data_IF_299732833842
#
_entry.id   IF_299732833842
#
_cell.length_a   1.000
_cell.length_b   1.000
_cell.length_c   1.000
_cell.angle_alpha   90.00
_cell.angle_beta   90.00
_cell.angle_gamma   90.00
#
_symmetry.space_group_name_H-M   'P 1'
#
loop_
_entity.id
_entity.type
_entity.pdbx_description
1 polymer ?
#
# COMPACT_ATOMS: atom_id res chain seq x y z
N UNK A 1 -7.32 -28.30 -1.01
CA UNK A 1 -5.88 -27.58 -1.56
C UNK A 1 -5.98 -26.13 -1.03
N UNK A 2 -4.85 -25.68 -0.64
CA UNK A 2 -4.94 -24.05 -0.28
C UNK A 2 -4.36 -22.96 -1.40
N UNK A 3 -5.85 -22.15 -1.88
CA UNK A 3 -5.76 -21.50 -2.99
C UNK A 3 -4.60 -20.92 -2.45
N UNK A 4 -3.37 -20.18 -3.33
CA UNK A 4 -2.48 -19.49 -3.32
C UNK A 4 -2.55 -18.20 -4.39
N UNK A 5 -3.16 -17.21 -3.34
CA UNK A 5 -3.58 -15.50 -4.26
C UNK A 5 -1.85 -14.91 -4.51
N UNK A 6 -1.68 -14.94 -5.68
CA UNK A 6 -0.52 -13.60 -5.83
C UNK A 6 -1.34 -12.58 -5.98
N UNK A 7 -0.70 -11.29 -5.86
CA UNK A 7 -1.08 -10.36 -5.98
C UNK A 7 0.00 -9.93 -6.32
N UNK A 8 0.23 -8.98 -8.10
CA UNK A 8 1.22 -7.93 -8.43
C UNK A 8 0.99 -6.85 -7.72
N UNK A 9 2.48 -6.04 -7.71
CA UNK A 9 2.24 -4.73 -7.44
C UNK A 9 3.08 -4.30 -8.47
N UNK A 10 3.16 -3.02 -8.57
CA UNK A 10 4.60 -2.41 -9.84
C UNK A 10 5.43 -2.00 -8.62
N UNK A 11 5.49 -1.71 -7.39
CA UNK A 11 6.27 -1.05 -6.66
C UNK A 11 5.97 -1.50 -4.49
N UNK A 12 6.73 -1.37 -4.18
CA UNK A 12 6.77 -1.91 -2.74
C UNK A 12 6.21 -0.76 -2.44
N UNK A 13 7.21 0.43 -2.35
CA UNK A 13 6.82 1.63 -1.73
C UNK A 13 6.47 2.78 -2.54
N UNK A 14 5.41 3.44 -2.89
CA UNK A 14 5.13 4.61 -3.57
C UNK A 14 4.59 5.53 -2.56
N UNK A 15 4.72 6.79 -4.02
CA UNK A 15 4.31 8.44 -3.03
C UNK A 15 2.82 8.49 -2.93
N UNK A 16 2.52 9.54 -2.34
CA UNK A 16 0.95 9.36 -2.17
C UNK A 16 -0.05 9.78 -3.49
N UNK A 17 0.94 10.05 -4.47
CA UNK A 17 0.28 10.57 -5.32
C UNK A 17 0.26 9.34 -6.28
N UNK A 18 1.44 8.55 -6.68
CA UNK A 18 1.46 7.17 -7.03
C UNK A 18 0.45 6.16 -6.48
N UNK A 19 0.15 6.15 -5.29
CA UNK A 19 -0.55 5.52 -4.24
C UNK A 19 -1.79 5.87 -5.04
N UNK A 20 -2.65 7.19 -5.32
CA UNK A 20 -4.04 7.67 -5.51
C UNK A 20 -3.88 6.98 -6.75
N UNK A 21 -2.87 7.09 -7.86
CA UNK A 21 -3.18 6.71 -9.41
C UNK A 21 -3.34 4.88 -9.71
N UNK A 22 -2.95 4.01 -8.35
CA UNK A 22 -3.26 2.83 -8.51
C UNK A 22 -4.00 2.69 -7.54
N UNK A 23 -4.95 2.93 -7.03
CA UNK A 23 -5.91 2.96 -6.01
C UNK A 23 -7.39 3.38 -7.31
N UNK A 24 -6.91 4.22 -7.56
CA UNK A 24 -7.98 5.35 -8.90
C UNK A 24 -8.52 6.11 -7.90
N UNK A 25 -7.70 6.22 -6.86
CA UNK A 25 -8.97 7.32 -5.85
C UNK A 25 -8.36 8.64 -6.55
N UNK A 26 -8.85 9.76 -5.73
CA UNK A 26 -8.32 11.21 -5.96
C UNK A 26 -6.74 11.68 -4.56
N UNK A 27 -6.12 12.32 -5.22
CA UNK A 27 -4.96 12.68 -4.59
C UNK A 27 -5.16 12.81 -3.44
N UNK A 28 -6.17 13.86 -3.06
CA UNK A 28 -6.04 14.62 -1.77
C UNK A 28 -6.68 13.15 -0.71
N UNK A 29 -7.82 12.53 -1.28
CA UNK A 29 -8.05 11.20 -0.63
C UNK A 29 -6.75 10.60 0.09
N UNK A 30 -5.82 10.25 -0.62
CA UNK A 30 -4.88 9.59 -0.16
C UNK A 30 -3.61 10.08 0.64
N UNK A 31 -3.50 11.85 -0.05
CA UNK A 31 -2.60 12.68 1.22
C UNK A 31 -4.14 12.68 2.71
N UNK A 32 -5.00 12.63 2.90
CA UNK A 32 -6.13 12.74 3.73
C UNK A 32 -6.00 11.64 4.37
N UNK A 33 -5.81 10.30 4.12
CA UNK A 33 -5.37 8.94 4.37
C UNK A 33 -4.49 9.09 5.28
N UNK A 34 -2.98 9.21 4.74
CA UNK A 34 -1.78 10.01 5.15
C UNK A 34 -1.81 10.70 6.52
N UNK A 35 -2.44 11.53 6.42
CA UNK A 35 -2.69 12.19 7.50
C UNK A 35 -3.23 11.84 8.65
N UNK A 36 -4.35 11.35 8.44
CA UNK A 36 -4.94 10.23 9.72
C UNK A 36 -4.66 9.02 9.92
N UNK A 37 -2.80 8.75 9.36
CA UNK A 37 -2.53 7.34 9.77
C UNK A 37 -2.98 6.54 9.58
N UNK A 38 -3.94 6.44 8.46
CA UNK A 38 -4.35 4.85 7.78
C UNK A 38 -3.84 4.11 6.96
N UNK A 39 -2.88 5.20 6.56
CA UNK A 39 -1.68 4.12 5.30
C UNK A 39 -0.50 4.12 6.13
N UNK A 40 -0.04 2.72 6.05
CA UNK A 40 1.41 2.15 6.63
C UNK A 40 2.08 3.29 5.94
N UNK A 41 2.76 4.30 6.44
CA UNK A 41 3.72 4.95 6.26
C UNK A 41 5.43 5.22 6.80
N UNK A 42 6.01 5.46 6.13
CA UNK A 42 7.82 5.59 6.07
C UNK A 42 8.02 6.25 7.29
N UNK A 43 8.13 6.59 8.41
CA UNK A 43 8.41 7.87 9.13
C UNK A 43 9.45 8.89 8.43
N UNK A 44 9.17 9.98 8.70
CA UNK A 44 9.98 10.98 8.16
C UNK A 44 10.60 11.09 8.85
N UNK A 45 12.65 10.95 8.36
CA UNK A 45 13.14 11.30 8.66
C UNK A 45 13.23 13.09 9.45
N UNK A 46 13.03 13.48 8.65
CA UNK A 46 12.83 15.64 8.51
C UNK A 46 11.56 15.37 8.23
N UNK A 47 10.86 16.83 8.67
CA UNK A 47 9.83 17.69 7.79
C UNK A 47 9.94 18.12 6.29
N UNK A 48 10.72 17.86 5.51
CA UNK A 48 10.95 18.26 3.97
C UNK A 48 10.99 16.81 3.75
N UNK A 49 11.19 15.60 4.32
CA UNK A 49 11.06 14.17 3.98
C UNK A 49 9.43 14.00 3.06
N UNK A 50 9.84 13.37 1.95
CA UNK A 50 8.93 12.98 0.95
C UNK A 50 7.94 11.87 1.83
N UNK A 51 6.79 12.03 2.26
CA UNK A 51 6.17 11.00 2.11
C UNK A 51 6.30 9.81 1.58
N UNK A 52 6.38 8.37 1.91
CA UNK A 52 6.62 7.20 1.83
C UNK A 52 5.90 6.65 2.40
N UNK A 53 4.51 5.60 1.12
CA UNK A 53 3.56 4.75 1.72
C UNK A 53 4.13 3.41 1.35
N UNK A 54 4.27 2.45 2.07
CA UNK A 54 4.47 1.02 2.59
C UNK A 54 3.40 -0.07 1.61
N UNK A 55 3.42 0.34 0.66
CA UNK A 55 2.28 -0.31 -0.55
C UNK A 55 1.90 -1.79 -0.05
N UNK A 56 2.97 -2.30 -0.27
CA UNK A 56 3.10 -3.88 -0.19
C UNK A 56 2.68 -4.27 1.06
N UNK A 57 2.74 -3.48 2.01
CA UNK A 57 1.76 -3.82 3.50
C UNK A 57 0.79 -3.34 3.72
N UNK A 58 0.08 -2.16 2.89
CA UNK A 58 -1.24 -2.17 2.81
C UNK A 58 -1.61 -3.08 2.12
N UNK A 59 -1.24 -3.49 1.08
CA UNK A 59 -2.35 -4.70 0.38
C UNK A 59 -2.26 -5.94 1.23
N UNK A 60 -1.07 -6.34 1.33
CA UNK A 60 -0.64 -7.20 2.27
C UNK A 60 -2.09 -7.16 3.46
N UNK A 61 -2.13 -6.38 4.23
CA UNK A 61 -3.19 -5.76 5.13
C UNK A 61 -4.88 -5.97 4.98
N UNK A 62 -4.89 -5.13 3.52
CA UNK A 62 -6.39 -5.10 3.16
C UNK A 62 -6.69 -6.50 2.49
N UNK A 63 -5.77 -7.58 1.84
CA UNK A 63 -5.92 -8.58 1.25
C UNK A 63 -5.70 -10.09 3.23
N UNK A 64 -5.13 -9.67 3.71
CA UNK A 64 -5.39 -10.24 5.78
C UNK A 64 -6.99 -10.17 6.08
N UNK A 65 -7.17 -9.14 5.48
CA UNK A 65 -8.86 -8.67 6.22
C UNK A 65 -9.64 -9.04 5.09
N UNK A 66 -9.31 -9.44 4.00
CA UNK A 66 -10.73 -9.66 3.11
C UNK A 66 -10.91 -10.84 2.72
N UNK A 67 -9.61 -11.96 2.78
CA UNK A 67 -9.39 -13.35 2.48
C UNK A 67 -8.70 -13.77 3.90
N UNK A 68 -8.84 -13.45 4.87
CA UNK A 68 -8.57 -14.12 6.18
C UNK A 68 -7.23 -14.99 5.86
N UNK A 69 -7.14 -15.75 6.80
CA UNK A 69 -5.94 -17.09 6.81
C UNK A 69 -5.08 -17.35 5.51
N UNK A 70 -5.62 -16.77 4.52
CA UNK A 70 -5.05 -17.22 3.29
C UNK A 70 -3.41 -17.25 2.88
N UNK A 71 -2.73 -18.16 2.18
CA UNK A 71 -1.67 -18.06 2.15
C UNK A 71 -1.39 -17.26 0.99
N UNK A 72 -1.03 -15.46 0.70
CA UNK A 72 -0.29 -14.55 0.04
C UNK A 72 0.65 -13.85 -0.44
N UNK A 73 1.19 -14.63 -1.31
CA UNK A 73 2.38 -13.90 -2.53
C UNK A 73 2.37 -12.79 -2.95
N UNK A 74 3.42 -12.04 -2.55
CA UNK A 74 2.82 -10.47 -3.08
C UNK A 74 4.40 -9.98 -4.18
N UNK A 75 4.06 -10.77 -5.12
CA UNK A 75 5.19 -10.46 -6.40
C UNK A 75 5.51 -9.15 -6.76
N UNK A 76 6.76 -8.16 -6.39
CA UNK A 76 6.85 -6.82 -6.68
C UNK A 76 7.67 -7.16 -8.30
N UNK A 77 7.18 -6.25 -9.53
CA UNK A 77 7.96 -6.42 -10.36
C UNK A 77 6.42 -6.40 -11.43
N UNK A 78 7.19 -5.81 -12.54
CA UNK A 78 6.73 -6.04 -14.28
C UNK A 78 6.54 -8.05 -14.38
#
# INVERSE_FOLDING_TARGET
>A
MSTQISIRIPRAVVSPGEFAALEGIKRRTAYSWCEKGLLPIQPKKNAHSRTKIYYAQYKQKQLSESLGHSRFEILIGE
#
